data_IF_169337042761
#
_entry.id   IF_169337042761
#
_cell.length_a   1.000
_cell.length_b   1.000
_cell.length_c   1.000
_cell.angle_alpha   90.00
_cell.angle_beta   90.00
_cell.angle_gamma   90.00
#
_symmetry.space_group_name_H-M   'P 1'
#
loop_
_entity.id
_entity.type
_entity.pdbx_description
1 polymer ?
#
# COMPACT_ATOMS: atom_id res chain seq x y z
N UNK A 1 2.98 -10.39 -6.40
CA UNK A 1 3.25 -9.30 -6.99
C UNK A 1 2.32 -8.86 -7.77
N UNK A 2 2.37 -7.45 -8.35
CA UNK A 2 1.26 -6.94 -8.89
C UNK A 2 1.26 -5.81 -9.98
N UNK A 3 1.09 -5.62 -11.14
CA UNK A 3 1.45 -4.33 -12.23
C UNK A 3 1.08 -3.17 -11.46
N UNK A 4 2.01 -2.31 -11.34
CA UNK A 4 1.54 -0.90 -10.62
C UNK A 4 1.11 -0.22 -11.76
N UNK A 5 -0.17 0.48 -11.48
CA UNK A 5 -0.81 1.61 -12.45
C UNK A 5 -1.40 0.43 -13.92
N UNK A 6 -1.61 -0.53 -13.72
CA UNK A 6 -1.96 -1.60 -14.72
C UNK A 6 -3.18 -0.82 -16.10
N UNK A 7 -4.32 -0.52 -14.46
CA UNK A 7 -5.59 0.23 -15.11
C UNK A 7 -5.41 1.34 -15.96
N UNK A 8 -4.18 2.59 -15.62
CA UNK A 8 -3.80 3.29 -16.51
C UNK A 8 -3.56 3.18 -18.27
N UNK A 9 -2.97 1.64 -18.11
CA UNK A 9 -2.50 1.20 -19.22
C UNK A 9 -3.29 0.60 -20.21
N UNK A 10 -4.01 -0.03 -19.82
CA UNK A 10 -5.69 -0.19 -20.63
C UNK A 10 -6.39 1.14 -20.90
N UNK A 11 -6.63 1.88 -19.86
CA UNK A 11 -7.59 3.03 -19.98
C UNK A 11 -6.12 4.28 -20.91
N UNK A 12 -5.45 4.16 -21.18
CA UNK A 12 -4.45 5.00 -22.04
C UNK A 12 -4.40 4.41 -23.31
N UNK A 13 -4.07 2.77 -23.66
CA UNK A 13 -3.59 2.22 -24.67
C UNK A 13 -4.06 1.18 -25.00
N UNK A 14 -5.54 1.05 -24.46
CA UNK A 14 -6.82 0.13 -24.77
C UNK A 14 -6.15 -1.45 -23.91
N UNK A 15 -7.36 -2.10 -24.36
CA UNK A 15 -7.02 -3.56 -23.29
C UNK A 15 -6.06 -4.58 -24.32
N UNK A 16 -5.97 -4.26 -25.50
CA UNK A 16 -5.29 -5.20 -26.16
C UNK A 16 -3.86 -5.04 -25.70
N UNK A 17 -3.46 -3.87 -25.24
CA UNK A 17 -2.14 -3.37 -24.77
C UNK A 17 -1.82 -4.23 -23.34
N UNK A 18 -2.75 -3.95 -22.78
CA UNK A 18 -2.79 -4.41 -21.38
C UNK A 18 -2.54 -6.25 -21.20
N UNK A 19 -3.15 -6.47 -22.12
CA UNK A 19 -3.09 -8.47 -22.64
C UNK A 19 -1.96 -8.98 -22.85
N UNK A 20 -1.04 -7.68 -23.48
CA UNK A 20 0.30 -8.13 -24.16
C UNK A 20 1.24 -7.50 -22.84
N UNK A 21 0.80 -6.76 -22.12
CA UNK A 21 2.01 -6.51 -20.93
C UNK A 21 1.49 -7.75 -19.84
N UNK A 22 0.44 -8.14 -19.57
CA UNK A 22 -0.24 -9.64 -19.30
C UNK A 22 1.04 -10.48 -19.36
N UNK A 23 1.07 -11.11 -20.99
CA UNK A 23 1.77 -12.42 -21.78
C UNK A 23 2.75 -12.26 -21.23
N UNK A 24 3.86 -10.64 -21.30
CA UNK A 24 5.12 -10.48 -21.38
C UNK A 24 5.55 -10.77 -19.80
N UNK A 25 4.85 -10.13 -19.07
CA UNK A 25 5.13 -10.56 -17.45
C UNK A 25 5.03 -11.74 -17.33
N UNK A 26 4.36 -12.04 -17.77
CA UNK A 26 3.83 -14.07 -17.33
C UNK A 26 5.45 -14.71 -17.97
N UNK A 27 5.97 -14.33 -18.95
CA UNK A 27 7.39 -14.51 -19.82
C UNK A 27 8.11 -14.43 -19.11
N UNK A 28 8.42 -13.23 -18.60
CA UNK A 28 9.71 -12.71 -18.10
C UNK A 28 9.80 -13.18 -16.58
N UNK A 29 8.47 -13.65 -15.96
CA UNK A 29 8.19 -13.95 -14.86
C UNK A 29 8.91 -15.76 -15.03
N UNK A 30 8.16 -16.44 -15.84
CA UNK A 30 8.75 -17.70 -16.23
C UNK A 30 10.14 -18.22 -16.31
N UNK A 31 10.96 -16.97 -17.51
CA UNK A 31 12.35 -17.30 -17.66
C UNK A 31 13.06 -16.94 -16.56
N UNK A 32 12.79 -16.31 -15.29
CA UNK A 32 13.36 -15.81 -14.21
C UNK A 32 12.83 -16.97 -13.20
N UNK A 33 12.19 -17.90 -13.21
CA UNK A 33 11.71 -19.02 -12.21
C UNK A 33 12.80 -20.42 -12.67
N UNK A 34 13.44 -20.93 -11.68
CA UNK A 34 13.73 -22.36 -11.98
C UNK A 34 12.65 -23.36 -12.21
N UNK A 35 13.19 -24.71 -12.56
CA UNK A 35 12.11 -25.59 -13.05
C UNK A 35 11.26 -25.99 -11.71
N UNK A 36 11.79 -26.10 -10.47
CA UNK A 36 11.63 -26.22 -9.16
C UNK A 36 10.22 -25.24 -8.50
N UNK A 37 10.44 -24.09 -9.08
CA UNK A 37 9.38 -22.82 -8.52
C UNK A 37 7.90 -22.90 -9.80
N UNK A 38 7.26 -22.31 -9.03
CA UNK A 38 5.68 -22.13 -9.23
C UNK A 38 5.52 -21.04 -9.88
N UNK A 39 4.99 -20.05 -10.84
CA UNK A 39 4.49 -18.99 -11.24
C UNK A 39 2.83 -19.12 -11.98
N UNK A 40 2.24 -18.57 -11.12
CA UNK A 40 0.72 -18.51 -11.23
C UNK A 40 0.40 -16.84 -11.41
N UNK A 41 -1.05 -16.87 -12.09
CA UNK A 41 -1.75 -15.72 -12.00
C UNK A 41 -2.93 -15.87 -11.94
N UNK A 42 -3.31 -14.96 -10.70
CA UNK A 42 -4.44 -15.27 -10.02
C UNK A 42 -5.87 -14.43 -10.66
N UNK A 43 -5.26 -13.50 -11.29
CA UNK A 43 -6.21 -12.91 -11.69
C UNK A 43 -6.13 -11.50 -11.90
N UNK A 44 -6.82 -10.50 -12.87
CA UNK A 44 -6.37 -8.98 -13.61
C UNK A 44 -4.86 -8.85 -13.85
N UNK A 45 -3.56 -8.20 -12.58
CA UNK A 45 -2.61 -7.47 -12.73
C UNK A 45 -2.05 -8.82 -12.17
N UNK A 46 -2.35 -9.49 -10.81
CA UNK A 46 -1.92 -10.08 -10.14
C UNK A 46 -1.03 -11.66 -10.24
N UNK A 47 -0.33 -11.48 -10.04
CA UNK A 47 0.73 -13.12 -9.80
C UNK A 47 1.47 -13.53 -8.29
N UNK A 48 1.39 -14.62 -8.40
CA UNK A 48 2.28 -15.39 -7.43
C UNK A 48 3.55 -16.74 -8.15
N UNK A 49 4.49 -15.99 -7.40
CA UNK A 49 5.72 -16.96 -7.82
C UNK A 49 5.83 -17.65 -5.99
N UNK A 50 5.78 -19.19 -6.27
CA UNK A 50 6.28 -20.09 -5.28
C UNK A 50 8.03 -20.43 -5.32
N UNK A 51 8.85 -20.17 -4.73
CA UNK A 51 10.12 -20.08 -4.93
C UNK A 51 10.46 -21.44 -4.07
N UNK A 52 10.62 -23.05 -4.40
CA UNK A 52 11.09 -23.53 -3.22
C UNK A 52 12.11 -24.31 -3.22
N UNK A 53 12.47 -24.35 -2.27
CA UNK A 53 14.41 -24.29 -1.52
C UNK A 53 14.98 -23.09 -1.68
N UNK A 54 14.35 -21.42 -1.49
CA UNK A 54 14.77 -20.79 -1.65
C UNK A 54 15.93 -20.14 -1.23
N UNK A 55 16.34 -21.20 0.35
CA UNK A 55 17.27 -20.56 0.89
C UNK A 55 16.90 -19.45 1.87
N UNK A 56 18.11 -18.54 1.98
CA UNK A 56 17.72 -17.70 3.04
C UNK A 56 16.61 -16.43 3.04
N UNK A 57 16.50 -15.45 3.39
CA UNK A 57 15.94 -13.83 3.28
C UNK A 57 16.92 -13.42 2.11
N UNK A 58 17.85 -13.34 1.97
CA UNK A 58 18.78 -13.04 0.96
C UNK A 58 18.64 -13.29 -0.65
N UNK A 59 19.13 -14.35 -0.68
CA UNK A 59 18.80 -15.49 -1.84
C UNK A 59 16.76 -15.17 -2.11
N UNK A 60 16.34 -14.96 -1.27
CA UNK A 60 14.79 -14.59 -1.74
C UNK A 60 14.77 -13.46 -2.54
N UNK A 61 15.31 -12.39 -1.54
CA UNK A 61 15.65 -10.53 -1.89
C UNK A 61 16.30 -11.26 -3.43
N UNK A 62 17.37 -11.55 -3.74
CA UNK A 62 17.59 -11.62 -5.20
C UNK A 62 17.00 -11.71 -6.29
N UNK A 63 16.20 -13.18 -5.82
CA UNK A 63 15.11 -13.75 -6.89
C UNK A 63 14.29 -12.41 -6.99
N UNK A 64 13.66 -12.21 -5.93
CA UNK A 64 12.62 -11.10 -5.99
C UNK A 64 12.92 -9.84 -6.82
N UNK A 65 14.12 -9.45 -6.62
CA UNK A 65 15.09 -8.35 -7.22
C UNK A 65 14.86 -8.58 -8.85
N UNK A 66 15.69 -9.92 -8.87
CA UNK A 66 16.06 -10.12 -10.50
C UNK A 66 14.57 -9.89 -11.05
N UNK A 67 13.47 -10.54 -10.69
CA UNK A 67 12.04 -10.97 -11.36
C UNK A 67 11.38 -9.72 -11.65
N UNK A 68 11.77 -8.59 -10.37
CA UNK A 68 11.10 -7.49 -10.60
C UNK A 68 12.04 -6.48 -11.52
N UNK A 69 13.26 -6.75 -11.78
CA UNK A 69 14.02 -6.06 -12.64
C UNK A 69 13.34 -6.56 -14.38
N UNK A 70 13.69 -7.78 -14.61
CA UNK A 70 13.10 -8.10 -15.81
C UNK A 70 11.44 -7.52 -16.47
N UNK A 71 10.31 -7.45 -15.26
CA UNK A 71 9.49 -7.21 -15.59
C UNK A 71 9.23 -5.91 -15.85
N UNK A 72 9.92 -4.82 -14.79
CA UNK A 72 9.98 -3.54 -15.37
C UNK A 72 11.15 -2.69 -16.82
N UNK A 73 11.23 -3.74 -17.10
CA UNK A 73 12.08 -3.86 -18.57
C UNK A 73 11.10 -3.20 -19.83
N UNK A 74 11.35 -2.26 -20.34
CA UNK A 74 10.94 -1.59 -21.76
C UNK A 74 9.82 -2.58 -22.38
N UNK A 75 8.58 -2.69 -22.43
CA UNK A 75 7.55 -3.52 -23.50
C UNK A 75 7.08 -2.41 -24.62
N UNK A 76 7.61 -2.96 -26.19
CA UNK A 76 7.63 -2.75 -27.16
C UNK A 76 5.95 -2.95 -27.85
N UNK A 77 4.71 -1.91 -27.61
CA UNK A 77 3.82 -2.38 -28.46
C UNK A 77 3.10 -1.75 -29.21
N UNK A 78 3.25 -2.40 -30.52
CA UNK A 78 2.89 -1.56 -31.79
C UNK A 78 4.54 -0.69 -31.70
N UNK A 79 4.10 1.38 -31.89
CA UNK A 79 4.84 1.85 -31.91
C UNK A 79 5.24 2.87 -30.71
N UNK A 80 4.66 2.50 -28.98
CA UNK A 80 4.93 2.50 -28.23
C UNK A 80 5.52 2.05 -26.99
N UNK A 81 6.52 2.63 -26.52
CA UNK A 81 6.71 2.22 -25.41
C UNK A 81 6.60 2.07 -24.36
N UNK A 82 5.96 0.77 -24.16
CA UNK A 82 5.19 1.04 -22.18
C UNK A 82 6.41 0.53 -21.48
N UNK A 83 6.97 0.93 -20.58
CA UNK A 83 7.21 0.94 -19.51
C UNK A 83 6.48 0.58 -17.82
N UNK A 84 6.35 -0.59 -18.13
CA UNK A 84 5.79 -1.50 -16.54
C UNK A 84 6.46 -0.88 -15.49
N UNK A 85 5.28 -1.16 -14.24
CA UNK A 85 6.23 -1.15 -13.00
C UNK A 85 5.56 -2.29 -12.12
N UNK A 86 6.52 -2.96 -11.42
CA UNK A 86 5.68 -4.29 -10.65
C UNK A 86 5.85 -3.89 -9.26
N UNK A 87 5.09 -4.33 -7.96
CA UNK A 87 5.45 -4.61 -6.71
C UNK A 87 5.41 -5.89 -6.10
N UNK A 88 6.33 -6.27 -5.42
CA UNK A 88 6.37 -7.49 -5.09
C UNK A 88 5.78 -7.59 -3.29
N UNK A 89 5.24 -8.26 -2.82
CA UNK A 89 5.10 -8.79 -0.96
C UNK A 89 5.66 -10.50 -0.91
N UNK A 90 6.25 -10.42 -0.13
CA UNK A 90 7.24 -11.74 0.12
C UNK A 90 6.68 -12.34 1.62
N UNK A 91 6.39 -13.50 1.41
CA UNK A 91 6.35 -14.39 2.86
C UNK A 91 6.56 -15.42 3.08
N UNK A 92 7.31 -16.17 3.79
CA UNK A 92 8.52 -17.31 3.83
C UNK A 92 7.78 -18.27 4.98
N UNK A 93 7.34 -19.72 4.20
CA UNK A 93 6.94 -20.71 5.01
C UNK A 93 8.25 -21.46 5.45
N UNK A 94 8.37 -21.97 6.99
CA UNK A 94 6.93 -22.21 8.13
C UNK A 94 7.39 -20.45 8.88
N UNK A 95 8.22 -19.63 9.11
CA UNK A 95 8.17 -18.50 9.34
C UNK A 95 6.87 -17.60 9.21
N UNK A 96 6.89 -16.95 8.41
CA UNK A 96 5.76 -16.59 8.49
C UNK A 96 4.22 -17.27 8.86
N UNK A 97 4.59 -17.95 8.18
CA UNK A 97 2.53 -18.51 8.39
C UNK A 97 3.16 -20.13 8.63
N UNK A 98 2.19 -21.22 8.88
CA UNK A 98 2.41 -22.57 8.60
C UNK A 98 1.46 -23.31 7.75
N UNK A 99 0.71 -22.32 6.76
CA UNK A 99 -0.15 -22.86 5.88
C UNK A 99 -0.56 -21.84 5.06
N UNK A 100 -1.07 -22.34 4.09
CA UNK A 100 -0.92 -21.55 2.55
C UNK A 100 -2.05 -20.79 2.61
N UNK A 101 -3.14 -20.50 3.21
CA UNK A 101 -4.21 -19.18 3.26
C UNK A 101 -3.05 -17.88 3.71
N UNK A 102 -2.99 -18.35 5.02
CA UNK A 102 -2.03 -17.60 5.68
C UNK A 102 -1.24 -16.53 5.09
N UNK A 103 -0.55 -17.59 4.65
CA UNK A 103 1.01 -17.12 3.54
C UNK A 103 0.84 -16.56 2.71
N UNK A 104 -0.36 -16.70 1.78
CA UNK A 104 -0.96 -15.53 0.88
C UNK A 104 -1.60 -14.32 1.35
N UNK A 105 -2.37 -14.95 2.18
CA UNK A 105 -2.56 -13.17 3.20
C UNK A 105 -1.12 -12.67 3.73
N UNK A 106 -0.36 -13.21 4.14
CA UNK A 106 0.77 -12.12 4.33
C UNK A 106 1.72 -11.82 3.57
N UNK A 107 1.54 -12.54 2.60
CA UNK A 107 2.19 -11.85 1.03
C UNK A 107 1.86 -10.95 0.31
N UNK A 108 0.17 -10.33 0.69
CA UNK A 108 -0.83 -9.64 0.49
C UNK A 108 -0.43 -8.42 1.09
N UNK A 109 -0.62 -8.29 2.11
CA UNK A 109 0.02 -7.71 3.61
C UNK A 109 1.14 -6.44 3.21
N UNK A 110 2.38 -7.68 2.69
CA UNK A 110 3.43 -6.93 2.18
C UNK A 110 3.20 -6.32 0.96
N UNK A 111 2.53 -7.06 0.01
CA UNK A 111 2.39 -6.56 -1.12
C UNK A 111 2.30 -4.79 -1.31
N UNK A 112 1.30 -4.74 -0.49
CA UNK A 112 0.25 -3.46 0.19
C UNK A 112 1.40 -2.42 0.41
N UNK A 113 2.06 -2.77 1.58
CA UNK A 113 3.26 -1.90 2.11
C UNK A 113 4.48 -1.66 0.88
N UNK A 114 4.52 -2.43 0.07
CA UNK A 114 5.39 -2.33 -0.85
C UNK A 114 5.15 -1.35 -2.26
N UNK A 115 3.68 -1.30 -2.39
CA UNK A 115 3.05 -0.12 -2.92
C UNK A 115 2.68 1.21 -2.67
N UNK A 116 3.26 1.15 -1.22
CA UNK A 116 3.02 2.85 -0.67
C UNK A 116 4.30 3.08 -0.68
N UNK A 117 5.37 2.44 -1.25
CA UNK A 117 6.66 2.80 -1.03
C UNK A 117 7.08 3.88 -2.59
N UNK A 118 6.10 4.33 -2.80
CA UNK A 118 6.19 4.26 -4.30
C UNK A 118 6.34 3.90 -5.30
N UNK A 119 5.82 2.09 -5.72
CA UNK A 119 5.71 1.12 -6.41
C UNK A 119 7.18 0.98 -6.96
N UNK A 120 7.11 -0.14 -7.42
CA UNK A 120 8.11 -0.36 -8.07
C UNK A 120 9.40 -1.57 -6.70
N UNK A 121 8.70 -1.74 -5.67
CA UNK A 121 9.67 -1.92 -4.56
C UNK A 121 9.39 -3.54 -4.24
N UNK A 122 10.02 -3.96 -3.12
CA UNK A 122 9.67 -5.44 -2.25
C UNK A 122 9.53 -5.17 -1.08
N UNK A 123 8.68 -5.80 -0.33
CA UNK A 123 8.31 -5.91 0.85
C UNK A 123 8.43 -7.07 1.31
N UNK A 124 9.10 -7.35 2.28
CA UNK A 124 8.73 -8.56 3.36
C UNK A 124 7.73 -8.68 4.09
N UNK A 125 6.95 -9.61 4.65
CA UNK A 125 6.33 -9.72 5.94
C UNK A 125 7.03 -9.63 6.92
N UNK A 126 6.22 -8.92 7.78
CA UNK A 126 6.39 -8.99 9.34
C UNK A 126 5.55 -8.63 10.23
N UNK A 127 5.48 -9.18 11.37
CA UNK A 127 4.24 -9.21 12.12
C UNK A 127 3.88 -7.44 12.92
N UNK A 128 5.02 -6.75 12.39
CA UNK A 128 5.03 -4.98 12.71
C UNK A 128 3.88 -4.37 11.54
N UNK A 129 3.78 -5.44 10.34
CA UNK A 129 2.90 -5.06 9.17
C UNK A 129 1.21 -5.17 9.41
N UNK A 130 1.61 -6.63 10.05
CA UNK A 130 -0.16 -7.30 10.32
C UNK A 130 -0.61 -6.04 11.03
N UNK A 131 0.09 -5.75 12.36
CA UNK A 131 -0.22 -4.74 13.19
C UNK A 131 -0.60 -4.01 12.70
N UNK A 132 0.12 -2.67 12.06
CA UNK A 132 -0.51 -1.72 11.58
C UNK A 132 -1.56 -1.95 10.72
N UNK A 133 -1.72 -2.81 9.75
CA UNK A 133 -2.59 -2.87 8.84
C UNK A 133 -4.15 -3.22 9.93
N UNK A 134 -4.14 -3.88 11.02
CA UNK A 134 -5.09 -4.13 11.54
C UNK A 134 -5.61 -3.28 12.67
N UNK A 135 -4.44 -1.90 13.02
CA UNK A 135 -4.13 -0.86 13.51
C UNK A 135 -4.86 0.11 12.73
N UNK A 136 -4.91 -0.23 11.99
CA UNK A 136 -5.77 0.95 10.74
C UNK A 136 -7.28 0.71 10.51
N UNK A 137 -7.52 -0.42 9.88
CA UNK A 137 -8.76 -1.23 10.00
C UNK A 137 -9.41 -0.41 11.30
N UNK A 138 -9.09 -0.71 12.51
CA UNK A 138 -9.70 -0.38 13.40
C UNK A 138 -9.65 1.36 13.90
N UNK A 139 -8.67 2.11 13.68
CA UNK A 139 -8.48 2.86 13.26
C UNK A 139 -9.95 3.90 12.58
N UNK A 140 -10.07 3.25 11.29
CA UNK A 140 -11.39 3.80 10.45
C UNK A 140 -12.10 3.63 11.19
N UNK A 141 -12.36 2.38 11.47
CA UNK A 141 -14.06 2.07 12.28
C UNK A 141 -14.37 3.24 13.33
N UNK A 142 -13.45 3.26 14.25
CA UNK A 142 -13.06 4.37 15.61
C UNK A 142 -13.51 5.55 14.84
N UNK A 143 -12.85 6.38 13.76
CA UNK A 143 -13.08 7.55 13.34
C UNK A 143 -14.76 7.59 12.56
N UNK A 144 -15.43 6.47 12.45
CA UNK A 144 -16.72 6.87 11.73
C UNK A 144 -17.83 6.71 12.97
N UNK A 145 -17.67 5.93 13.96
CA UNK A 145 -17.93 6.49 15.21
C UNK A 145 -17.91 7.93 15.95
N UNK A 146 -16.62 8.57 16.00
CA UNK A 146 -16.17 9.43 16.26
C UNK A 146 -17.40 10.85 14.99
N UNK A 147 -17.62 10.44 13.78
CA UNK A 147 -18.23 11.17 13.48
C UNK A 147 -19.75 11.39 13.53
N UNK A 148 -20.20 10.19 13.41
CA UNK A 148 -21.82 9.88 14.31
C UNK A 148 -21.75 10.67 15.95
N UNK A 149 -20.78 10.19 16.63
CA UNK A 149 -20.93 11.03 18.10
C UNK A 149 -20.90 12.09 17.74
N UNK A 150 -19.99 12.90 17.19
CA UNK A 150 -19.37 14.81 17.42
C UNK A 150 -17.82 14.66 18.01
N UNK A 151 -17.32 13.73 18.42
CA UNK A 151 -16.23 13.86 19.43
C UNK A 151 -15.45 13.99 18.86
N UNK A 152 -15.39 15.44 17.68
CA UNK A 152 -14.24 15.20 17.32
C UNK A 152 -14.34 16.75 18.29
N UNK A 153 -13.25 17.39 18.76
CA UNK A 153 -13.05 18.73 19.11
C UNK A 153 -12.39 20.06 17.78
N UNK A 154 -12.55 21.22 18.46
CA UNK A 154 -11.38 22.30 17.74
C UNK A 154 -10.70 23.00 19.31
N UNK A 155 -9.33 23.16 18.90
CA UNK A 155 -8.62 23.84 19.90
C UNK A 155 -7.66 24.84 18.92
N UNK A 156 -7.25 26.03 19.75
CA UNK A 156 -6.93 26.90 19.18
C UNK A 156 -5.38 27.04 19.87
N UNK A 157 -4.86 27.56 18.54
CA UNK A 157 -3.17 27.91 18.74
C UNK A 157 -2.91 29.50 18.21
N UNK A 158 -2.32 30.48 18.92
CA UNK A 158 -2.21 31.78 18.74
C UNK A 158 -0.90 31.99 17.85
N UNK A 159 -0.98 32.87 16.67
CA UNK A 159 -0.22 33.43 16.07
C UNK A 159 0.67 34.43 16.33
N UNK A 160 1.55 34.85 16.71
CA UNK A 160 1.88 35.95 17.42
C UNK A 160 2.97 36.52 16.48
N UNK A 161 3.00 38.05 16.31
CA UNK A 161 3.60 39.06 15.71
C UNK A 161 5.09 39.28 15.79
N UNK A 162 6.20 38.48 15.21
CA UNK A 162 7.89 38.78 16.09
C UNK A 162 7.99 40.11 15.71
N UNK A 163 7.02 41.42 15.47
CA UNK A 163 7.66 42.59 15.18
C UNK A 163 7.38 43.44 16.40
N UNK A 164 6.39 43.13 16.77
CA UNK A 164 5.35 43.91 18.12
C UNK A 164 5.00 43.22 19.18
N UNK A 165 5.13 41.73 19.17
CA UNK A 165 4.43 40.68 20.05
C UNK A 165 2.54 40.62 20.54
N UNK A 166 2.12 40.90 19.31
CA UNK A 166 0.34 41.31 19.22
C UNK A 166 0.05 39.95 19.02
N UNK A 167 -1.04 39.27 18.89
CA UNK A 167 -1.73 37.96 18.25
C UNK A 167 -2.25 38.74 17.17
N UNK A 168 -2.13 37.91 16.18
CA UNK A 168 -2.45 38.36 14.41
C UNK A 168 -3.21 37.73 14.06
N UNK A 169 -3.50 36.35 14.52
CA UNK A 169 -4.53 35.13 14.08
C UNK A 169 -4.39 33.70 15.53
N UNK A 170 -5.16 32.91 14.74
CA UNK A 170 -5.29 31.91 15.77
C UNK A 170 -5.38 30.51 14.61
N UNK A 171 -4.83 29.58 14.78
CA UNK A 171 -5.14 28.29 14.00
C UNK A 171 -5.80 27.07 14.44
N UNK A 172 -6.67 27.11 13.81
CA UNK A 172 -8.08 25.54 14.77
C UNK A 172 -7.43 24.26 13.99
N UNK A 173 -6.84 23.75 15.53
CA UNK A 173 -6.53 22.50 15.36
C UNK A 173 -7.19 21.62 15.73
N UNK A 174 -7.87 20.31 14.31
CA UNK A 174 -8.79 19.33 15.08
C UNK A 174 -8.25 18.65 16.37
N UNK A 175 -9.10 18.15 17.19
CA UNK A 175 -8.50 17.17 18.39
C UNK A 175 -9.67 15.92 18.21
N UNK A 176 -8.65 14.73 18.54
CA UNK A 176 -10.38 13.32 18.22
C UNK A 176 -9.84 13.06 20.36
N UNK A 177 -10.38 12.91 20.85
CA UNK A 177 -10.55 12.17 22.15
C UNK A 177 -11.26 10.74 22.07
N UNK A 178 -10.38 10.44 21.74
CA UNK A 178 -11.12 8.50 21.71
C UNK A 178 -11.01 8.06 23.10
N UNK A 179 -12.72 7.73 23.41
CA UNK A 179 -12.85 7.18 24.89
C UNK A 179 -11.99 6.15 25.59
N UNK A 180 -11.51 4.95 24.82
CA UNK A 180 -10.75 3.83 25.40
C UNK A 180 -8.91 4.47 25.22
N UNK A 181 -8.67 5.24 24.41
CA UNK A 181 -7.14 5.58 23.79
C UNK A 181 -6.94 7.08 24.14
N UNK A 182 -7.69 7.66 24.72
CA UNK A 182 -7.44 9.04 25.43
C UNK A 182 -7.08 9.73 24.14
N UNK A 183 -6.20 10.59 23.93
CA UNK A 183 -5.89 11.91 22.57
C UNK A 183 -5.33 11.20 21.29
N UNK A 184 -5.61 11.25 20.36
CA UNK A 184 -5.05 10.65 19.10
C UNK A 184 -4.99 11.44 18.43
N UNK A 185 -3.84 11.44 18.17
CA UNK A 185 -3.23 12.73 17.38
C UNK A 185 -3.05 12.73 16.06
N UNK A 186 -3.60 13.77 15.53
CA UNK A 186 -3.67 14.20 13.68
C UNK A 186 -3.18 13.61 12.86
N UNK A 187 -1.83 13.21 13.28
CA UNK A 187 -1.10 12.87 11.99
C UNK A 187 -1.32 11.20 12.25
N UNK A 188 -1.93 10.83 13.06
CA UNK A 188 -2.41 9.18 12.88
C UNK A 188 -3.65 8.68 12.58
N UNK A 189 -4.54 9.60 12.63
CA UNK A 189 -6.45 9.70 12.08
C UNK A 189 -6.30 10.27 11.03
N UNK A 190 -6.30 11.55 10.60
CA UNK A 190 -5.59 11.74 9.37
C UNK A 190 -5.79 11.23 8.09
N UNK A 191 -4.32 10.71 8.06
CA UNK A 191 -4.25 9.91 6.66
C UNK A 191 -4.77 8.57 6.44
N UNK A 192 -5.70 8.47 7.21
CA UNK A 192 -6.97 7.28 7.30
C UNK A 192 -8.18 8.10 6.80
N UNK A 193 -8.40 9.03 7.12
CA UNK A 193 -9.50 9.52 7.26
C UNK A 193 -9.56 10.16 5.49
N UNK A 194 -8.42 10.85 5.13
CA UNK A 194 -8.72 10.98 3.73
C UNK A 194 -8.32 9.98 2.72
N UNK A 195 -7.70 8.71 3.15
CA UNK A 195 -7.48 7.70 2.24
C UNK A 195 -9.37 6.96 2.45
N UNK A 196 -10.07 7.20 3.30
CA UNK A 196 -11.44 7.08 3.40
C UNK A 196 -12.24 7.31 3.02
N UNK A 197 -12.03 8.96 2.70
CA UNK A 197 -13.22 9.75 2.00
C UNK A 197 -13.90 10.25 3.50
N UNK A 198 -13.47 10.50 4.61
CA UNK A 198 -14.15 10.45 5.35
C UNK A 198 -13.41 12.28 6.01
N UNK A 199 -12.46 12.94 5.47
CA UNK A 199 -12.05 14.24 5.78
C UNK A 199 -13.32 15.44 5.30
N UNK A 200 -14.58 15.32 4.63
CA UNK A 200 -15.60 16.18 4.34
C UNK A 200 -16.54 16.05 5.74
N UNK A 201 -16.51 15.01 6.33
CA UNK A 201 -17.62 14.68 7.40
C UNK A 201 -16.76 15.39 8.80
N UNK A 202 -15.44 15.35 8.83
CA UNK A 202 -15.16 15.50 9.80
C UNK A 202 -14.89 17.18 10.04
N UNK A 203 -14.68 17.86 8.79
CA UNK A 203 -14.48 19.23 8.42
C UNK A 203 -15.75 19.56 9.01
N UNK A 204 -17.00 19.16 8.51
CA UNK A 204 -18.43 20.11 9.07
C UNK A 204 -18.38 19.78 10.68
N UNK A 205 -17.73 19.27 11.01
CA UNK A 205 -17.83 19.25 12.63
C UNK A 205 -17.15 20.37 12.90
N UNK A 206 -15.55 20.23 12.53
CA UNK A 206 -14.70 21.39 13.16
C UNK A 206 -15.05 22.71 12.42
N UNK A 207 -15.92 22.81 11.58
CA UNK A 207 -16.31 24.10 11.36
C UNK A 207 -17.53 24.25 11.70
N UNK A 208 -18.97 23.61 12.41
CA UNK A 208 -19.69 24.10 12.66
C UNK A 208 -19.68 24.98 14.41
#
# INVERSE_FOLDING_TARGET
LDLDRFKQINDTLGHAAGDYVLVVTAQRMRDSCRASDLCVRLGSDEFVMILNGAGGTEDINMVARRVLTQINEPIVFQRTTILPGASAGVAVYPIDADNAQDLLVHADLALHAAKKQSGGSISFFSEELRHELDYRKQLEHDIRIAIAEKAFQVYFQPQVSLSNGTIGGIEALVRWEHAERGMIAPGEFIPVAEKCGLMPAIGRIVIA
#
